data_IF_546320705506
#
_entry.id   IF_546320705506
#
_cell.length_a   1.000
_cell.length_b   1.000
_cell.length_c   1.000
_cell.angle_alpha   90.00
_cell.angle_beta   90.00
_cell.angle_gamma   90.00
#
_symmetry.space_group_name_H-M   'P 1'
#
loop_
_entity.id
_entity.type
_entity.pdbx_description
1 polymer ?
#
# COMPACT_ATOMS: atom_id res chain seq x y z
N UNK A 1 23.50 18.00 41.71
CA UNK A 1 22.01 17.55 40.99
C UNK A 1 21.30 18.70 40.81
N UNK A 2 21.18 18.60 38.81
CA UNK A 2 19.89 19.31 38.53
C UNK A 2 19.39 17.96 37.54
N UNK A 3 18.53 18.18 37.36
CA UNK A 3 17.35 17.36 36.82
C UNK A 3 17.08 18.09 35.91
N UNK A 4 17.38 17.74 34.79
CA UNK A 4 16.57 18.49 33.24
C UNK A 4 15.38 17.36 33.27
N UNK A 5 14.48 18.11 32.74
CA UNK A 5 12.98 17.48 32.48
C UNK A 5 13.31 17.86 30.75
N UNK A 6 13.69 16.87 30.41
CA UNK A 6 13.62 16.56 29.00
C UNK A 6 11.91 15.91 28.71
N UNK A 7 11.12 16.84 28.18
CA UNK A 7 9.91 17.15 27.85
C UNK A 7 10.53 17.36 26.45
N UNK A 8 10.19 15.85 25.89
CA UNK A 8 9.54 16.29 23.88
C UNK A 8 8.95 15.11 23.78
N UNK A 9 7.96 15.37 24.21
CA UNK A 9 6.61 14.57 23.22
C UNK A 9 7.13 15.24 21.61
N UNK A 10 7.34 14.14 21.32
CA UNK A 10 7.09 14.22 19.44
C UNK A 10 6.28 14.88 18.84
N UNK A 11 6.20 16.13 18.71
CA UNK A 11 5.09 16.71 17.92
C UNK A 11 5.31 16.74 16.16
N UNK A 12 4.63 15.63 16.48
CA UNK A 12 4.53 14.77 14.70
C UNK A 12 3.95 15.99 14.37
N UNK A 13 4.57 17.01 13.44
CA UNK A 13 4.50 17.59 12.68
C UNK A 13 3.90 17.65 11.53
N UNK A 14 2.62 17.28 11.19
CA UNK A 14 1.91 17.09 10.19
C UNK A 14 1.96 18.22 9.31
N UNK A 15 2.83 17.82 8.12
CA UNK A 15 3.09 19.20 7.47
C UNK A 15 2.05 19.11 6.36
N UNK A 16 0.94 19.52 6.73
CA UNK A 16 0.15 20.31 5.88
C UNK A 16 0.46 21.20 4.40
N UNK A 17 1.34 20.28 3.63
CA UNK A 17 1.23 20.53 2.03
C UNK A 17 0.04 21.22 1.38
N UNK A 18 -0.45 22.07 1.72
CA UNK A 18 -1.42 22.99 0.91
C UNK A 18 -1.28 23.05 -0.51
N UNK A 19 -1.31 21.63 -1.54
CA UNK A 19 -0.55 21.89 -2.37
C UNK A 19 -2.09 22.36 -3.10
N UNK A 20 -2.17 23.29 -3.60
CA UNK A 20 -2.86 24.77 -4.36
C UNK A 20 -3.64 23.55 -5.73
N UNK A 21 -4.61 23.49 -6.17
CA UNK A 21 -5.06 22.58 -6.91
C UNK A 21 -5.15 23.82 -8.01
N UNK A 22 -3.51 23.80 -8.49
CA UNK A 22 -4.19 24.25 -9.96
C UNK A 22 -4.71 23.39 -10.81
N UNK A 23 -5.92 23.41 -11.34
CA UNK A 23 -6.33 22.57 -12.89
C UNK A 23 -5.88 23.01 -13.71
N UNK A 24 -5.19 22.20 -14.44
CA UNK A 24 -4.43 22.06 -15.43
C UNK A 24 -5.23 21.52 -16.68
N UNK A 25 -6.11 22.07 -17.17
CA UNK A 25 -6.82 21.79 -18.57
C UNK A 25 -6.07 21.81 -19.82
N UNK A 26 -5.74 20.61 -19.74
CA UNK A 26 -4.82 20.06 -20.85
C UNK A 26 -5.94 19.40 -21.86
N UNK A 27 -6.40 20.75 -22.60
CA UNK A 27 -7.52 20.61 -23.32
C UNK A 27 -7.00 19.36 -24.59
N UNK A 28 -7.07 18.14 -24.72
CA UNK A 28 -6.60 17.13 -25.74
C UNK A 28 -7.89 16.72 -26.08
N UNK A 29 -8.18 16.71 -27.65
CA UNK A 29 -8.84 16.22 -28.15
C UNK A 29 -9.16 15.23 -28.51
N UNK A 30 -10.36 14.83 -27.61
CA UNK A 30 -10.95 13.25 -27.73
C UNK A 30 -11.70 12.27 -26.62
N UNK A 31 -11.07 13.07 -25.51
CA UNK A 31 -11.54 12.47 -24.35
C UNK A 31 -11.49 13.11 -23.03
N UNK A 32 -12.54 13.64 -22.36
CA UNK A 32 -12.64 14.11 -21.54
C UNK A 32 -11.71 12.73 -20.22
N UNK A 33 -10.54 12.60 -19.96
CA UNK A 33 -9.85 11.58 -19.08
C UNK A 33 -10.66 12.42 -17.78
N UNK A 34 -11.45 12.23 -16.90
CA UNK A 34 -11.76 12.80 -15.55
C UNK A 34 -10.53 11.25 -15.17
N UNK A 35 -9.38 11.87 -14.65
CA UNK A 35 -8.75 10.74 -13.71
C UNK A 35 -8.74 11.94 -12.94
N UNK A 36 -9.36 11.83 -11.80
CA UNK A 36 -9.67 12.58 -10.52
C UNK A 36 -8.39 12.23 -9.83
N UNK A 37 -7.66 13.07 -9.84
CA UNK A 37 -5.98 12.95 -9.37
C UNK A 37 -6.30 12.13 -7.48
N UNK A 38 -7.21 12.22 -7.15
CA UNK A 38 -7.38 11.29 -5.81
C UNK A 38 -8.51 10.42 -5.64
N UNK A 39 -8.48 9.70 -6.59
CA UNK A 39 -9.40 8.32 -6.79
C UNK A 39 -8.68 7.45 -5.93
N UNK A 40 -8.72 6.97 -4.66
CA UNK A 40 -8.11 6.16 -3.58
C UNK A 40 -8.80 5.24 -3.80
N UNK A 41 -10.06 4.96 -4.33
CA UNK A 41 -10.61 4.25 -4.90
C UNK A 41 -10.27 3.33 -6.70
N UNK A 42 -9.71 4.41 -6.99
CA UNK A 42 -8.87 3.06 -8.10
C UNK A 42 -8.12 1.74 -8.10
N UNK A 43 -8.53 0.98 -8.87
CA UNK A 43 -7.78 -0.48 -8.92
C UNK A 43 -6.21 0.20 -9.26
N UNK A 44 -5.93 1.08 -9.83
CA UNK A 44 -4.33 1.48 -9.24
C UNK A 44 -3.59 1.87 -8.32
N UNK A 45 -4.53 2.74 -7.36
CA UNK A 45 -4.36 2.49 -6.23
C UNK A 45 -4.40 1.67 -5.27
N UNK A 46 -5.39 1.15 -5.46
CA UNK A 46 -5.47 -0.40 -4.68
C UNK A 46 -4.33 -1.17 -4.72
N UNK A 47 -4.17 -1.40 -6.11
CA UNK A 47 -2.63 -2.37 -6.67
C UNK A 47 -1.76 -1.85 -5.82
N UNK A 48 -1.31 -0.43 -5.80
CA UNK A 48 -0.23 0.24 -5.70
C UNK A 48 -0.20 -0.03 -3.72
N UNK A 49 -1.41 0.02 -3.16
CA UNK A 49 -1.58 -0.45 -1.62
C UNK A 49 -1.23 -1.64 -1.29
N UNK A 50 -1.78 -2.48 -2.18
CA UNK A 50 -1.39 -3.94 -1.69
C UNK A 50 0.09 -4.45 -1.55
N UNK A 51 0.76 -3.73 -2.82
CA UNK A 51 2.56 -3.88 -2.99
C UNK A 51 2.97 -3.59 -1.06
N UNK A 52 2.21 -2.34 -0.60
CA UNK A 52 3.38 -2.54 0.71
C UNK A 52 2.51 -2.99 1.66
N UNK A 53 1.32 -3.67 1.83
CA UNK A 53 0.60 -4.50 2.85
C UNK A 53 1.01 -6.01 2.96
N UNK A 54 1.71 -6.59 1.37
CA UNK A 54 1.70 -7.62 1.12
C UNK A 54 3.13 -7.94 2.24
N UNK A 55 4.32 -7.05 1.63
CA UNK A 55 5.46 -6.57 2.50
C UNK A 55 5.20 -6.44 3.99
N UNK A 56 4.81 -5.62 4.67
CA UNK A 56 4.53 -6.11 6.13
C UNK A 56 4.11 -7.18 6.75
N UNK A 57 3.08 -8.25 5.51
CA UNK A 57 2.43 -9.60 5.99
C UNK A 57 3.67 -10.46 5.70
N UNK A 58 4.71 -10.48 4.67
CA UNK A 58 5.55 -11.33 4.85
C UNK A 58 6.63 -10.91 5.84
N UNK A 59 7.20 -9.85 5.71
CA UNK A 59 7.84 -9.20 7.26
C UNK A 59 7.51 -9.59 8.69
N UNK A 60 6.67 -9.82 8.98
CA UNK A 60 5.73 -10.84 9.80
C UNK A 60 5.95 -11.77 10.16
N UNK A 61 5.80 -12.70 9.06
CA UNK A 61 6.10 -14.37 8.59
C UNK A 61 7.34 -14.51 8.12
N UNK A 62 8.69 -13.40 8.44
CA UNK A 62 9.51 -13.57 8.20
C UNK A 62 11.06 -14.85 8.10
N UNK A 63 10.79 -15.47 9.84
CA UNK A 63 11.59 -16.14 10.24
C UNK A 63 10.93 -17.70 9.90
N UNK A 64 9.56 -17.67 9.66
CA UNK A 64 8.96 -18.73 8.80
C UNK A 64 8.85 -19.00 7.61
N UNK A 65 9.16 -18.35 6.69
CA UNK A 65 9.61 -17.99 5.51
C UNK A 65 10.96 -18.58 5.15
N UNK A 66 11.25 -19.55 5.76
CA UNK A 66 13.02 -19.64 5.42
C UNK A 66 13.01 -19.95 4.34
N UNK A 67 14.38 -19.47 3.49
CA UNK A 67 15.08 -20.16 1.89
C UNK A 67 14.32 -19.44 1.20
N UNK A 68 14.18 -18.23 1.02
CA UNK A 68 13.61 -17.80 -0.39
C UNK A 68 12.22 -17.68 -0.25
N UNK A 69 11.56 -18.43 0.59
CA UNK A 69 10.03 -18.26 1.04
C UNK A 69 9.35 -16.90 0.52
N UNK A 70 9.97 -15.61 0.91
CA UNK A 70 10.11 -14.46 1.48
C UNK A 70 9.45 -13.69 -0.27
N UNK A 71 10.45 -13.96 -1.40
CA UNK A 71 10.52 -13.90 -2.66
C UNK A 71 9.89 -14.22 -3.42
N UNK A 72 9.34 -15.58 -3.18
CA UNK A 72 8.67 -16.31 -4.04
C UNK A 72 6.73 -15.74 -3.27
N UNK A 73 6.40 -15.53 -2.41
CA UNK A 73 5.50 -15.10 -2.14
C UNK A 73 4.98 -13.76 -2.18
N UNK A 74 5.84 -13.09 -2.25
CA UNK A 74 5.86 -11.65 -3.03
C UNK A 74 5.79 -11.64 -4.76
N UNK A 75 6.50 -12.58 -5.42
CA UNK A 75 6.10 -12.49 -6.69
C UNK A 75 4.79 -12.93 -7.10
N UNK A 76 4.47 -14.28 -5.98
CA UNK A 76 3.06 -14.88 -6.50
C UNK A 76 2.18 -14.03 -6.09
N UNK A 77 2.00 -12.88 -4.92
CA UNK A 77 1.14 -12.01 -4.76
C UNK A 77 0.85 -10.63 -6.04
N UNK A 78 1.94 -10.37 -6.60
CA UNK A 78 2.02 -9.53 -7.38
C UNK A 78 1.59 -9.72 -8.37
N UNK A 79 2.22 -10.83 -8.92
CA UNK A 79 1.16 -11.86 -10.11
C UNK A 79 -0.41 -11.89 -9.97
N UNK A 80 -0.85 -12.45 -8.94
CA UNK A 80 -2.27 -12.05 -8.74
C UNK A 80 -2.78 -11.04 -8.25
N UNK A 81 -2.39 -9.91 -8.25
CA UNK A 81 -2.75 -8.89 -8.17
C UNK A 81 -2.70 -7.89 -9.36
N UNK A 82 -1.69 -8.25 -10.58
CA UNK A 82 -1.98 -7.92 -11.43
C UNK A 82 -3.17 -8.49 -12.24
N UNK A 83 -3.85 -9.62 -12.35
CA UNK A 83 -4.68 -10.15 -12.63
C UNK A 83 -6.30 -9.74 -12.15
N UNK A 84 -6.22 -8.60 -11.18
CA UNK A 84 -7.68 -8.40 -10.17
C UNK A 84 -7.95 -7.45 -11.08
N UNK A 85 -9.26 -7.52 -11.43
CA UNK A 85 -10.01 -6.36 -12.21
C UNK A 85 -10.78 -5.29 -11.22
N UNK A 86 -10.60 -5.86 -9.79
CA UNK A 86 -11.37 -4.55 -8.97
C UNK A 86 -10.73 -5.03 -7.83
N UNK A 87 -11.05 -3.83 -7.09
CA UNK A 87 -10.13 -3.63 -5.82
C UNK A 87 -10.18 -4.40 -5.02
N UNK A 88 -11.62 -5.07 -4.87
CA UNK A 88 -12.24 -5.84 -3.86
C UNK A 88 -11.92 -7.31 -3.94
N UNK A 89 -11.94 -7.48 -5.07
CA UNK A 89 -10.60 -8.78 -5.39
C UNK A 89 -9.45 -8.82 -4.86
N UNK A 90 -8.84 -7.55 -5.21
CA UNK A 90 -7.17 -7.40 -4.11
C UNK A 90 -7.39 -8.00 -2.77
N UNK A 91 -8.43 -7.17 -2.07
CA UNK A 91 -8.50 -7.24 -0.84
C UNK A 91 -8.59 -8.82 -0.46
N UNK A 92 -9.53 -9.47 -0.94
CA UNK A 92 -9.80 -11.23 -0.75
C UNK A 92 -8.33 -11.65 -1.56
N UNK A 93 -7.84 -11.33 -2.35
CA UNK A 93 -6.47 -12.14 -2.67
C UNK A 93 -5.51 -11.83 -1.43
N UNK A 94 -5.30 -10.47 -0.52
CA UNK A 94 -4.83 -10.53 0.52
C UNK A 94 -4.89 -11.14 1.60
N UNK A 95 -6.74 -11.42 1.77
CA UNK A 95 -6.73 -12.00 2.96
C UNK A 95 -6.55 -13.51 3.01
N UNK A 96 -6.96 -14.48 1.24
CA UNK A 96 -6.56 -15.85 1.36
C UNK A 96 -4.74 -15.96 1.43
N UNK A 97 -4.03 -14.74 0.73
CA UNK A 97 -3.03 -14.95 1.13
C UNK A 97 -2.43 -14.94 2.89
N UNK A 98 -3.21 -14.13 3.67
CA UNK A 98 -2.59 -14.19 4.87
C UNK A 98 -3.32 -15.82 5.37
N UNK A 99 -4.08 -16.02 5.38
CA UNK A 99 -4.63 -17.68 5.61
C UNK A 99 -3.81 -18.14 5.15
N UNK A 100 -3.36 -18.55 3.85
CA UNK A 100 -1.90 -19.22 3.62
C UNK A 100 -0.66 -19.19 3.88
N UNK A 101 -0.09 -18.24 4.85
CA UNK A 101 0.74 -17.93 5.50
C UNK A 101 0.49 -18.51 7.13
N UNK A 102 -0.49 -18.46 7.63
CA UNK A 102 -0.60 -18.76 8.56
C UNK A 102 -1.33 -20.03 8.66
N UNK A 103 -1.40 -20.74 7.92
CA UNK A 103 -1.54 -22.24 7.71
C UNK A 103 0.00 -23.07 7.53
N UNK A 104 0.91 -22.39 7.00
CA UNK A 104 2.60 -22.25 7.20
C UNK A 104 3.01 -22.50 8.40
N UNK A 105 2.47 -21.66 9.31
CA UNK A 105 2.72 -21.51 11.09
C UNK A 105 2.31 -23.38 11.61
#
# INVERSE_FOLDING_TARGET
MKKLLLTSAAALALATVAVSTTKVEAFSRGHVIEHTINDTKSLSAARWGSRLQILNLLTQYKEKLRGGGFYFYQRKFRAEVGKAKTPDEIEKLYDKFREELEDLT
#
